data_IF_044597075483
#
_entry.id   IF_044597075483
#
_cell.length_a   1.000
_cell.length_b   1.000
_cell.length_c   1.000
_cell.angle_alpha   90.00
_cell.angle_beta   90.00
_cell.angle_gamma   90.00
#
_symmetry.space_group_name_H-M   'P 1'
#
loop_
_entity.id
_entity.type
_entity.pdbx_description
1 polymer ?
#
# COMPACT_ATOMS: atom_id res chain seq x y z
N UNK A 1 24.66 -32.76 4.36
CA UNK A 1 24.64 -31.83 5.32
C UNK A 1 24.42 -30.71 3.72
N UNK A 2 25.94 -31.08 2.75
CA UNK A 2 26.28 -29.84 1.60
C UNK A 2 24.88 -29.98 1.10
N UNK A 3 24.10 -30.52 0.55
CA UNK A 3 22.83 -30.64 -0.16
C UNK A 3 21.84 -29.35 0.48
N UNK A 4 21.77 -29.82 1.88
CA UNK A 4 20.67 -29.03 2.25
C UNK A 4 21.17 -27.38 2.63
N UNK A 5 22.21 -27.49 2.66
CA UNK A 5 22.75 -25.51 2.38
C UNK A 5 22.67 -25.31 1.11
N UNK A 6 22.42 -25.90 -0.11
CA UNK A 6 22.11 -25.58 -1.30
C UNK A 6 20.86 -24.91 -1.55
N UNK A 7 19.82 -26.19 -1.13
CA UNK A 7 18.68 -25.74 -0.65
C UNK A 7 18.43 -24.41 -0.47
N UNK A 8 18.89 -24.13 1.17
CA UNK A 8 18.50 -22.73 1.85
C UNK A 8 18.48 -21.90 0.90
N UNK A 9 19.99 -21.70 0.19
CA UNK A 9 20.49 -20.91 -0.99
C UNK A 9 19.28 -20.63 -1.66
N UNK A 10 19.03 -21.30 -2.37
CA UNK A 10 18.09 -21.16 -3.32
C UNK A 10 16.48 -20.79 -3.04
N UNK A 11 15.74 -21.00 -1.62
CA UNK A 11 14.98 -20.25 -0.97
C UNK A 11 15.47 -18.85 -0.77
N UNK A 12 16.45 -18.41 -0.49
CA UNK A 12 16.86 -17.38 -0.08
C UNK A 12 16.64 -16.67 -1.02
N UNK A 13 17.21 -16.94 -2.88
CA UNK A 13 16.94 -16.15 -3.53
C UNK A 13 15.80 -15.92 -4.30
N UNK A 14 14.55 -16.50 -3.95
CA UNK A 14 13.12 -16.47 -4.05
C UNK A 14 12.18 -15.06 -3.21
N UNK A 15 13.23 -14.81 -1.94
CA UNK A 15 12.68 -13.41 -1.68
C UNK A 15 13.52 -12.17 -2.26
N UNK A 16 13.73 -12.15 -3.28
CA UNK A 16 14.83 -10.75 -4.03
C UNK A 16 13.70 -10.27 -4.54
N UNK A 17 12.46 -10.26 -4.09
CA UNK A 17 11.51 -9.32 -5.08
C UNK A 17 10.91 -8.54 -4.44
N UNK A 18 10.73 -7.06 -4.84
CA UNK A 18 10.02 -5.95 -4.77
C UNK A 18 8.79 -6.23 -3.95
N UNK A 19 8.67 -6.52 -2.43
CA UNK A 19 7.50 -6.48 -1.97
C UNK A 19 6.88 -5.39 -1.51
N UNK A 20 5.38 -5.11 -1.06
CA UNK A 20 4.63 -3.70 -0.44
C UNK A 20 4.90 -3.90 0.92
N UNK A 21 5.53 -2.83 1.18
CA UNK A 21 5.60 -2.40 2.93
C UNK A 21 4.64 -1.79 3.64
N UNK A 22 4.44 -2.21 4.77
CA UNK A 22 3.36 -1.28 5.83
C UNK A 22 4.09 0.35 5.53
N UNK A 23 3.86 1.09 5.31
CA UNK A 23 4.32 2.34 6.00
C UNK A 23 3.57 3.23 6.73
N UNK A 24 2.44 3.28 6.91
CA UNK A 24 1.82 3.52 7.78
C UNK A 24 0.10 3.09 8.48
N UNK A 25 -0.55 3.63 9.11
CA UNK A 25 -1.71 3.02 9.73
C UNK A 25 -2.34 4.59 10.21
N UNK A 26 -3.69 4.66 10.17
CA UNK A 26 -4.20 5.74 10.47
C UNK A 26 -5.67 5.05 10.91
N UNK A 27 -6.02 5.43 11.65
CA UNK A 27 -7.62 4.97 11.74
C UNK A 27 -8.72 6.98 12.35
N UNK A 28 -9.60 6.99 11.37
CA UNK A 28 -10.51 8.57 11.15
C UNK A 28 -11.33 8.58 11.45
N UNK A 29 -12.23 9.38 12.45
CA UNK A 29 -13.31 9.42 12.94
C UNK A 29 -14.29 8.97 11.33
N UNK A 30 -15.44 8.36 11.40
CA UNK A 30 -15.92 7.91 12.59
C UNK A 30 -15.42 6.67 12.58
N UNK A 31 -14.38 5.86 12.14
CA UNK A 31 -13.85 4.34 12.68
C UNK A 31 -13.27 4.19 11.52
N UNK A 32 -12.66 4.76 10.27
CA UNK A 32 -11.98 4.82 8.94
C UNK A 32 -10.45 4.17 9.23
N UNK A 33 -10.21 3.30 8.76
CA UNK A 33 -8.91 2.76 9.34
C UNK A 33 -8.21 2.56 7.71
N UNK A 34 -6.69 3.37 7.31
CA UNK A 34 -5.99 3.52 6.51
C UNK A 34 -4.77 2.91 6.66
N UNK A 35 -4.59 2.21 5.79
CA UNK A 35 -2.91 1.39 6.13
C UNK A 35 -2.61 1.47 4.44
N UNK A 36 -1.30 1.92 4.60
CA UNK A 36 -0.46 2.77 3.67
C UNK A 36 0.76 1.77 3.65
N UNK A 37 0.86 1.27 2.14
CA UNK A 37 1.84 0.27 1.36
C UNK A 37 2.30 1.09 0.49
N UNK A 38 3.81 0.73 0.10
CA UNK A 38 4.54 1.26 -0.63
C UNK A 38 5.53 0.37 -1.03
N UNK A 39 5.88 0.57 -2.49
CA UNK A 39 6.66 -0.53 -3.15
C UNK A 39 7.88 0.10 -4.16
N UNK A 40 8.52 0.21 -4.42
CA UNK A 40 9.49 0.91 -5.23
C UNK A 40 9.17 0.04 -6.93
N UNK A 41 9.03 0.60 -7.96
CA UNK A 41 8.08 0.45 -8.90
C UNK A 41 7.40 -0.99 -9.34
N UNK A 42 5.78 -1.17 -9.46
CA UNK A 42 5.28 -1.87 -9.41
C UNK A 42 4.29 -1.89 -11.24
N UNK A 43 3.71 -2.64 -11.63
CA UNK A 43 2.76 -2.54 -12.51
C UNK A 43 1.46 -2.46 -11.85
N UNK A 44 0.95 -1.27 -12.42
CA UNK A 44 -0.58 -0.99 -11.61
C UNK A 44 -1.73 -1.47 -12.57
N UNK A 45 -2.50 -2.24 -12.09
CA UNK A 45 -4.30 -2.13 -13.27
C UNK A 45 -4.66 -1.25 -12.60
N UNK A 46 -5.68 -0.89 -13.61
CA UNK A 46 -5.76 -0.76 -15.21
C UNK A 46 -4.84 0.33 -15.26
N UNK A 47 -3.99 -0.21 -16.73
CA UNK A 47 -2.99 0.34 -17.42
C UNK A 47 -3.85 1.85 -17.46
N UNK A 48 -4.34 1.75 -18.40
CA UNK A 48 -5.13 3.24 -18.92
C UNK A 48 -5.10 4.21 -17.61
N UNK A 49 -5.05 3.90 -16.07
CA UNK A 49 -5.61 4.54 -15.28
C UNK A 49 -4.11 5.64 -14.27
N UNK A 50 -2.77 4.62 -14.66
CA UNK A 50 -1.76 5.03 -13.98
C UNK A 50 -0.48 5.19 -14.81
N UNK A 51 0.32 5.73 -14.46
CA UNK A 51 1.59 5.54 -15.15
C UNK A 51 2.30 4.39 -15.13
N UNK A 52 3.24 4.07 -16.14
CA UNK A 52 3.73 2.86 -16.77
C UNK A 52 4.77 2.99 -15.41
N UNK A 53 5.08 1.11 -15.45
CA UNK A 53 5.92 1.28 -14.12
C UNK A 53 7.43 2.01 -14.95
N UNK A 54 7.70 1.87 -16.21
CA UNK A 54 8.92 2.52 -16.52
C UNK A 54 8.92 4.13 -16.44
N UNK A 55 7.87 4.31 -15.89
CA UNK A 55 7.80 5.89 -15.86
C UNK A 55 7.27 6.46 -14.03
N UNK A 56 7.68 5.53 -13.55
CA UNK A 56 7.52 5.77 -11.82
C UNK A 56 8.26 5.48 -10.83
N UNK A 57 8.46 5.98 -10.05
CA UNK A 57 10.00 5.35 -9.18
C UNK A 57 9.37 5.22 -8.23
N UNK A 58 7.86 5.36 -7.55
CA UNK A 58 7.52 4.04 -6.62
C UNK A 58 5.53 4.37 -6.83
N UNK A 59 5.09 2.96 -5.86
CA UNK A 59 4.32 2.68 -6.00
C UNK A 59 3.31 3.29 -4.54
N UNK A 60 2.26 3.86 -4.40
CA UNK A 60 1.78 3.90 -2.86
C UNK A 60 -0.15 3.44 -3.36
N UNK A 61 -0.14 2.68 -2.21
CA UNK A 61 -1.73 2.65 -1.89
C UNK A 61 -2.13 2.21 -0.63
N UNK A 62 -3.46 2.77 -0.35
CA UNK A 62 -4.11 2.50 0.45
C UNK A 62 -4.93 1.80 0.67
N UNK A 63 -4.86 0.85 1.41
CA UNK A 63 -6.63 0.35 2.07
C UNK A 63 -7.25 0.63 2.96
N UNK A 64 -8.69 0.58 3.15
CA UNK A 64 -9.35 1.67 3.34
C UNK A 64 -10.78 0.71 3.99
N UNK A 65 -10.66 0.23 5.30
CA UNK A 65 -11.86 -0.72 5.78
C UNK A 65 -12.30 -0.08 6.70
N UNK A 66 -13.59 -0.56 7.04
CA UNK A 66 -14.11 0.22 8.72
C UNK A 66 -13.51 -0.72 9.66
N UNK A 67 -13.45 0.29 10.79
CA UNK A 67 -12.91 -0.58 12.21
C UNK A 67 -13.20 -1.81 12.31
N UNK A 68 -13.30 -2.86 13.56
CA UNK A 68 -14.40 -3.95 14.07
C UNK A 68 -14.82 -3.63 14.88
N UNK A 69 -14.14 -1.99 15.51
CA UNK A 69 -14.79 -1.29 16.95
C UNK A 69 -15.23 0.00 16.48
N UNK A 70 -15.99 0.32 17.20
CA UNK A 70 -16.45 2.30 17.80
C UNK A 70 -16.75 2.52 15.99
N UNK A 71 -17.68 1.77 15.51
CA UNK A 71 -18.13 2.24 14.08
C UNK A 71 -19.04 2.46 14.30
N UNK A 72 -20.20 3.25 13.43
CA UNK A 72 -21.26 3.80 13.31
C UNK A 72 -22.06 2.31 13.20
N UNK A 73 -23.37 2.68 13.66
CA UNK A 73 -24.22 1.67 13.99
C UNK A 73 -25.07 1.46 12.07
N UNK A 74 -24.81 0.52 11.95
CA UNK A 74 -25.50 -0.36 10.91
C UNK A 74 -24.06 -0.31 9.74
N UNK A 75 -22.81 0.19 10.21
CA UNK A 75 -21.51 -0.05 9.66
C UNK A 75 -20.63 -1.43 9.24
N UNK A 76 -20.53 -2.49 8.09
CA UNK A 76 -19.75 -3.31 8.18
C UNK A 76 -18.84 -3.48 8.98
N UNK A 77 -18.32 -3.99 10.24
CA UNK A 77 -17.16 -4.26 10.67
C UNK A 77 -15.99 -5.09 9.81
N UNK A 78 -15.45 -4.27 9.96
CA UNK A 78 -13.61 -4.42 8.91
C UNK A 78 -14.12 -4.42 7.30
N UNK A 79 -15.54 -3.99 7.16
CA UNK A 79 -15.67 -4.20 6.28
C UNK A 79 -15.23 -2.76 4.78
N UNK A 80 -15.60 -3.02 3.52
CA UNK A 80 -15.60 -1.81 2.82
C UNK A 80 -16.37 -0.52 3.00
N UNK A 81 -15.50 0.24 2.50
CA UNK A 81 -15.85 1.84 3.10
C UNK A 81 -16.24 2.30 1.73
N UNK A 82 -17.59 2.84 0.95
CA UNK A 82 -18.31 2.81 -0.17
C UNK A 82 -18.27 4.42 -0.37
N UNK A 83 -18.14 4.87 -1.73
CA UNK A 83 -18.02 6.05 -2.24
C UNK A 83 -16.83 6.71 -1.62
N UNK A 84 -16.01 6.37 -0.75
CA UNK A 84 -14.74 7.25 0.01
C UNK A 84 -14.17 7.91 -0.92
N UNK A 85 -14.37 9.44 -1.36
CA UNK A 85 -13.63 10.25 -2.14
C UNK A 85 -11.70 10.83 -0.86
N UNK A 86 -11.14 10.66 -1.61
CA UNK A 86 -9.80 10.54 -1.03
C UNK A 86 -9.40 11.72 -1.48
N UNK A 87 -8.31 12.93 -1.39
CA UNK A 87 -7.24 13.05 -1.67
C UNK A 87 -5.72 13.38 -0.57
N UNK A 88 -4.40 13.39 -1.70
CA UNK A 88 -3.64 13.03 -0.67
C UNK A 88 -2.48 14.22 -1.43
N UNK A 89 -1.66 14.80 -0.54
CA UNK A 89 -0.81 15.90 -0.71
C UNK A 89 0.45 15.01 -0.40
N UNK A 90 1.21 14.64 -2.00
CA UNK A 90 2.36 13.90 -1.74
C UNK A 90 3.83 14.88 -1.45
N UNK A 91 4.46 15.06 -0.45
CA UNK A 91 5.82 16.19 -0.55
C UNK A 91 7.02 15.52 -0.59
N UNK A 92 8.10 15.55 -1.84
CA UNK A 92 9.35 15.11 -1.71
C UNK A 92 10.07 15.82 -0.29
N UNK A 93 10.68 15.59 0.44
CA UNK A 93 11.48 16.08 1.84
C UNK A 93 12.75 16.40 0.99
N UNK A 94 13.13 16.05 0.24
CA UNK A 94 14.83 16.48 -0.40
C UNK A 94 14.40 17.47 -0.96
N UNK A 95 13.50 17.98 -1.31
CA UNK A 95 13.21 18.89 -2.54
C UNK A 95 12.05 20.43 -2.12
N UNK A 96 11.33 19.51 -1.51
CA UNK A 96 9.96 20.00 -0.77
C UNK A 96 8.80 20.72 -1.92
N UNK A 97 9.35 19.95 -2.85
CA UNK A 97 8.14 20.00 -3.96
C UNK A 97 6.82 19.17 -3.92
N UNK A 98 5.59 19.51 -3.64
CA UNK A 98 4.25 18.94 -3.49
C UNK A 98 3.58 18.30 -4.63
N UNK A 99 2.92 17.47 -4.83
CA UNK A 99 1.96 17.05 -5.58
C UNK A 99 0.64 16.57 -5.06
N UNK A 100 -0.90 16.97 -5.38
CA UNK A 100 -1.89 16.93 -5.16
C UNK A 100 -2.45 15.60 -6.30
N UNK A 101 -2.79 14.25 -5.71
CA UNK A 101 -3.28 13.06 -5.84
C UNK A 101 -5.13 13.06 -5.41
#
# INVERSE_FOLDING_TARGET
MKKILYFLLILNLNFSFSQELIIGEETVSPGIVFIFEGAVKDHVMPEGMHLKENQTNIHIEARVNWDTINIPEGTPAGGFVAYLHITAKVTNQNTGMSTFI
#
